data_IF_244323911634
#
_entry.id   IF_244323911634
#
_cell.length_a   1.000
_cell.length_b   1.000
_cell.length_c   1.000
_cell.angle_alpha   90.00
_cell.angle_beta   90.00
_cell.angle_gamma   90.00
#
_symmetry.space_group_name_H-M   'P 1'
#
loop_
_entity.id
_entity.type
_entity.pdbx_description
1 polymer ?
#
# COMPACT_ATOMS: atom_id res chain seq x y z
N UNK A 1 1.65 -9.56 -11.52
CA UNK A 1 1.46 -7.83 -11.74
C UNK A 1 3.12 -8.34 -11.82
N UNK A 2 3.66 -6.93 -12.92
CA UNK A 2 5.06 -7.07 -12.79
C UNK A 2 5.27 -5.32 -11.92
N UNK A 3 6.14 -5.02 -11.07
CA UNK A 3 6.39 -3.59 -11.07
C UNK A 3 6.98 -3.41 -12.33
N UNK A 4 7.16 -2.32 -13.06
CA UNK A 4 7.64 -1.36 -13.63
C UNK A 4 7.79 -0.12 -13.29
N UNK A 5 8.76 0.74 -13.83
CA UNK A 5 8.88 2.38 -13.97
C UNK A 5 7.47 2.93 -14.02
N UNK A 6 6.79 2.57 -15.36
CA UNK A 6 6.01 3.25 -15.71
C UNK A 6 4.38 3.06 -14.49
N UNK A 7 4.47 1.68 -13.39
CA UNK A 7 3.76 1.76 -12.76
C UNK A 7 4.04 2.78 -11.47
N UNK A 8 5.17 3.00 -11.39
CA UNK A 8 5.80 3.58 -9.87
C UNK A 8 5.40 5.15 -10.57
N UNK A 9 5.62 5.75 -11.56
CA UNK A 9 5.37 6.87 -12.09
C UNK A 9 3.63 7.01 -12.23
N UNK A 10 3.21 6.34 -12.44
CA UNK A 10 1.51 6.25 -12.39
C UNK A 10 0.99 6.69 -10.92
N UNK A 11 1.41 6.08 -9.97
CA UNK A 11 1.55 6.68 -8.25
C UNK A 11 1.69 7.51 -8.02
N UNK A 12 2.93 8.24 -8.91
CA UNK A 12 3.37 9.88 -8.21
C UNK A 12 2.14 10.71 -8.60
N UNK A 13 1.55 12.09 -7.64
CA UNK A 13 0.74 12.82 -8.38
C UNK A 13 1.56 14.34 -8.56
N UNK A 14 2.52 14.57 -7.35
CA UNK A 14 3.28 15.50 -7.94
C UNK A 14 4.96 15.42 -7.44
N UNK A 15 5.61 15.66 -8.07
CA UNK A 15 7.21 16.00 -8.06
C UNK A 15 7.51 17.14 -7.67
N UNK A 16 8.32 17.51 -6.53
CA UNK A 16 8.66 18.72 -5.74
C UNK A 16 10.17 19.10 -5.98
N UNK A 17 11.05 20.10 -6.07
CA UNK A 17 12.82 20.03 -5.54
C UNK A 17 13.06 20.84 -4.74
N UNK A 18 13.75 20.88 -3.98
CA UNK A 18 13.78 22.17 -2.77
C UNK A 18 15.70 21.73 -2.72
N UNK A 19 16.18 22.84 -2.59
CA UNK A 19 17.65 23.80 -2.60
C UNK A 19 17.85 23.95 -1.23
N UNK A 20 18.43 23.05 -0.40
CA UNK A 20 18.60 23.20 0.81
C UNK A 20 20.23 23.87 1.47
N UNK A 21 19.86 24.83 1.49
CA UNK A 21 21.59 25.24 1.50
C UNK A 21 22.48 25.16 0.13
N UNK A 22 23.92 25.11 -0.05
CA UNK A 22 24.63 25.15 -1.28
C UNK A 22 24.87 23.86 -1.79
N UNK A 23 24.67 22.83 -1.12
CA UNK A 23 25.13 21.59 -1.84
C UNK A 23 23.98 20.66 -2.18
N UNK A 24 22.92 20.26 -0.87
CA UNK A 24 22.00 19.71 -0.92
C UNK A 24 20.90 19.89 -1.63
N UNK A 25 20.12 18.88 -2.48
CA UNK A 25 18.93 18.98 -3.62
C UNK A 25 18.13 17.68 -2.77
N UNK A 26 17.20 18.19 -2.52
CA UNK A 26 15.67 17.00 -1.41
C UNK A 26 14.92 17.15 -3.18
N UNK A 27 14.14 15.76 -3.68
CA UNK A 27 12.88 15.52 -4.20
C UNK A 27 11.64 15.32 -3.21
N UNK A 28 11.03 15.68 -2.98
CA UNK A 28 9.82 15.30 -2.57
C UNK A 28 8.71 14.66 -3.62
N UNK A 29 8.50 13.16 -3.42
CA UNK A 29 7.33 12.92 -4.39
C UNK A 29 6.01 12.42 -3.46
N UNK A 30 4.98 12.88 -4.15
CA UNK A 30 3.46 12.69 -3.15
C UNK A 30 2.55 12.11 -4.14
N UNK A 31 2.22 11.00 -3.88
CA UNK A 31 1.31 9.91 -4.29
C UNK A 31 0.26 10.57 -3.97
N UNK A 32 -0.68 9.81 -5.19
CA UNK A 32 -1.93 9.46 -5.31
C UNK A 32 -2.90 9.27 -3.94
N UNK A 33 -2.00 8.14 -2.97
CA UNK A 33 -2.21 8.23 -1.94
C UNK A 33 -2.39 9.38 -0.92
N UNK A 34 -1.66 10.19 -1.55
CA UNK A 34 -1.38 11.40 0.04
C UNK A 34 0.11 10.82 0.48
N UNK A 35 0.88 9.70 0.84
CA UNK A 35 2.16 9.59 1.31
C UNK A 35 2.96 10.61 0.01
N UNK A 36 4.15 10.87 1.38
CA UNK A 36 5.29 11.99 0.28
C UNK A 36 6.56 10.58 0.78
N UNK A 37 7.03 10.79 -0.56
CA UNK A 37 8.62 10.04 -0.42
C UNK A 37 9.67 11.07 -0.94
N UNK A 38 11.04 11.05 0.36
CA UNK A 38 11.70 11.69 -0.28
C UNK A 38 13.23 11.45 -0.95
N UNK A 39 13.73 11.46 -1.60
CA UNK A 39 15.14 11.43 -1.97
C UNK A 39 15.97 13.08 -2.30
N UNK A 40 17.34 12.47 -2.15
CA UNK A 40 18.51 13.50 -2.04
C UNK A 40 19.44 13.27 -2.92
N UNK A 41 20.13 14.09 -3.08
CA UNK A 41 21.42 14.22 -3.65
C UNK A 41 22.35 15.31 -2.79
N UNK A 42 23.63 15.34 -2.74
CA UNK A 42 24.51 16.80 -2.46
C UNK A 42 25.87 16.76 -3.24
N UNK A 43 26.11 17.89 -3.89
CA UNK A 43 27.18 17.70 -4.29
C UNK A 43 28.85 17.82 -3.20
N UNK A 44 29.97 17.82 -3.51
CA UNK A 44 30.74 17.63 -2.58
C UNK A 44 31.19 19.58 -2.83
N UNK A 45 31.33 20.06 -3.45
CA UNK A 45 31.79 21.55 -3.65
C UNK A 45 30.17 22.54 -4.38
N UNK A 46 30.33 23.27 -3.46
CA UNK A 46 28.97 24.52 -3.79
C UNK A 46 29.30 25.01 -4.89
N UNK A 47 30.40 25.57 -5.48
CA UNK A 47 31.05 25.85 -6.89
C UNK A 47 30.53 25.23 -7.80
N UNK A 48 30.88 23.91 -7.51
CA UNK A 48 29.88 22.77 -8.93
C UNK A 48 29.00 22.26 -8.65
N UNK A 49 27.65 23.41 -7.81
CA UNK A 49 26.50 22.70 -7.75
C UNK A 49 25.58 22.44 -9.02
N UNK A 50 25.13 21.59 -9.31
CA UNK A 50 24.71 21.51 -10.83
C UNK A 50 22.77 21.31 -10.55
N UNK A 51 21.79 21.83 -10.76
CA UNK A 51 20.76 21.97 -10.36
C UNK A 51 19.85 20.56 -11.30
N UNK A 52 20.49 20.43 -12.44
CA UNK A 52 19.73 19.00 -13.28
C UNK A 52 20.49 18.12 -12.89
N UNK A 53 22.00 18.26 -12.53
CA UNK A 53 22.20 16.82 -12.12
C UNK A 53 21.78 16.26 -11.05
N UNK A 54 21.42 17.39 -9.77
CA UNK A 54 21.11 17.18 -8.24
C UNK A 54 19.56 16.66 -8.08
N UNK A 55 19.03 17.60 -9.12
CA UNK A 55 17.53 16.99 -9.22
C UNK A 55 17.05 15.56 -10.02
N UNK A 56 18.29 15.28 -11.03
CA UNK A 56 17.92 14.04 -11.78
C UNK A 56 18.38 12.61 -10.26
N UNK A 57 19.78 13.06 -9.67
CA UNK A 57 20.00 11.84 -8.75
C UNK A 57 18.87 12.04 -7.33
N UNK A 58 18.21 13.25 -7.14
CA UNK A 58 17.54 13.28 -5.83
C UNK A 58 16.26 12.41 -6.49
N UNK A 59 15.70 12.21 -7.79
CA UNK A 59 14.29 11.86 -7.95
C UNK A 59 14.93 10.34 -8.42
N UNK A 60 16.06 10.08 -8.80
CA UNK A 60 16.49 8.88 -9.35
C UNK A 60 16.07 7.94 -7.78
N UNK A 61 16.76 8.27 -6.56
CA UNK A 61 17.00 8.05 -5.38
C UNK A 61 15.33 7.76 -5.12
N UNK A 62 14.25 8.50 -5.18
CA UNK A 62 13.35 8.75 -4.44
C UNK A 62 12.36 7.44 -4.97
N UNK A 63 12.39 7.47 -6.32
CA UNK A 63 12.03 6.31 -6.75
C UNK A 63 12.58 5.05 -6.55
N UNK A 64 13.70 4.87 -6.70
CA UNK A 64 14.47 3.51 -6.14
C UNK A 64 13.98 2.81 -4.56
N UNK A 65 13.69 4.05 -3.83
CA UNK A 65 12.88 3.71 -2.77
C UNK A 65 11.31 3.41 -2.47
N UNK A 66 11.15 4.05 -3.65
CA UNK A 66 9.39 3.75 -3.85
C UNK A 66 9.72 2.26 -4.62
N UNK A 67 10.35 2.14 -5.37
CA UNK A 67 10.66 0.81 -6.00
C UNK A 67 10.82 -0.80 -5.03
N UNK A 68 10.97 -0.26 -3.76
CA UNK A 68 11.34 -1.46 -2.97
C UNK A 68 10.43 -1.18 -1.88
N UNK A 69 9.98 -0.23 -1.63
CA UNK A 69 8.25 -0.38 -0.84
C UNK A 69 7.24 -0.70 -1.56
N UNK A 70 6.96 -0.48 -2.74
CA UNK A 70 5.93 -1.30 -3.19
C UNK A 70 6.14 -2.47 -3.71
N UNK A 71 7.56 -2.98 -4.26
CA UNK A 71 7.94 -4.61 -4.43
C UNK A 71 7.79 -5.36 -2.92
N UNK A 72 8.10 -4.48 -1.92
CA UNK A 72 7.44 -5.40 -0.60
C UNK A 72 5.76 -5.41 -0.56
N UNK A 73 5.02 -4.13 -0.64
CA UNK A 73 3.81 -4.28 -0.68
C UNK A 73 2.75 -5.16 -1.90
N UNK A 74 3.44 -5.30 -2.68
CA UNK A 74 2.76 -6.33 -3.85
C UNK A 74 3.32 -7.50 -3.24
N UNK A 75 4.40 -7.67 -3.16
CA UNK A 75 4.99 -9.21 -2.51
C UNK A 75 3.96 -9.68 -1.34
N UNK A 76 3.90 -9.08 -0.29
CA UNK A 76 3.04 -8.99 0.70
C UNK A 76 1.95 -9.60 0.46
N UNK A 77 1.14 -8.38 -0.08
CA UNK A 77 -0.01 -9.09 -0.92
C UNK A 77 -0.32 -10.10 -1.59
N UNK A 78 0.61 -10.60 -2.87
CA UNK A 78 0.11 -11.76 -3.73
C UNK A 78 1.36 -13.03 -3.43
N UNK A 79 1.94 -12.85 -2.34
CA UNK A 79 3.31 -13.65 -1.97
C UNK A 79 3.03 -14.44 -0.92
N UNK A 80 4.56 -15.43 -0.79
CA UNK A 80 4.37 -16.29 -0.02
C UNK A 80 4.30 -17.82 0.34
N UNK A 81 5.01 -18.43 1.02
CA UNK A 81 4.59 -19.90 0.86
C UNK A 81 2.53 -20.18 1.22
N UNK A 82 2.52 -21.57 0.74
CA UNK A 82 1.43 -21.68 1.25
C UNK A 82 0.14 -20.81 2.70
N UNK A 83 0.95 -21.24 3.53
CA UNK A 83 0.39 -20.59 5.02
C UNK A 83 0.54 -19.35 4.88
N UNK A 84 1.70 -18.50 4.48
CA UNK A 84 1.43 -17.15 4.78
C UNK A 84 0.73 -16.83 3.97
N UNK A 85 -0.15 -17.05 2.33
CA UNK A 85 -1.02 -16.59 1.69
C UNK A 85 -2.30 -16.93 2.53
N UNK A 86 -2.53 -18.12 3.51
CA UNK A 86 -3.44 -18.30 3.84
C UNK A 86 -4.09 -17.80 4.93
N UNK A 87 -2.99 -17.36 5.49
CA UNK A 87 -2.59 -15.98 6.84
C UNK A 87 -3.29 -14.71 6.23
N UNK A 88 -2.48 -13.99 5.31
CA UNK A 88 -2.74 -12.86 4.67
C UNK A 88 -4.57 -12.44 4.44
N UNK A 89 -4.51 -13.36 3.65
CA UNK A 89 -6.42 -13.24 3.13
C UNK A 89 -7.26 -13.69 3.72
N UNK A 90 -6.96 -14.35 5.05
CA UNK A 90 -7.52 -14.01 6.57
C UNK A 90 -7.76 -12.98 6.89
N UNK A 91 -6.23 -12.39 7.15
CA UNK A 91 -6.44 -11.00 8.10
C UNK A 91 -7.00 -10.24 7.18
N UNK A 92 -6.90 -9.95 5.90
CA UNK A 92 -7.77 -8.66 5.12
C UNK A 92 -8.98 -8.76 5.07
N UNK A 93 -9.72 -10.25 5.00
CA UNK A 93 -10.77 -10.58 4.69
C UNK A 93 -11.68 -10.02 6.40
N UNK A 94 -10.74 -10.30 7.40
CA UNK A 94 -11.22 -10.12 9.13
C UNK A 94 -11.31 -8.02 9.44
N UNK A 95 -10.11 -7.98 8.57
CA UNK A 95 -9.88 -6.15 8.99
C UNK A 95 -11.02 -5.67 7.77
N UNK A 96 -11.30 -5.82 6.64
CA UNK A 96 -12.98 -5.86 5.62
C UNK A 96 -14.10 -6.00 6.31
N UNK A 97 -14.33 -7.15 7.46
CA UNK A 97 -15.32 -7.31 8.09
C UNK A 97 -15.79 -6.74 9.55
N UNK A 98 -14.46 -6.59 9.58
CA UNK A 98 -14.64 -5.74 11.25
C UNK A 98 -14.96 -4.35 10.34
N UNK A 99 -14.57 -3.81 9.26
CA UNK A 99 -14.98 -2.44 8.93
C UNK A 99 -16.77 -2.39 8.53
N UNK A 100 -16.88 -2.95 7.78
CA UNK A 100 -18.19 -3.48 7.97
C UNK A 100 -19.07 -3.81 8.66
N UNK A 101 -18.92 -4.53 9.84
CA UNK A 101 -19.96 -5.02 10.91
C UNK A 101 -19.66 -3.51 12.02
N UNK A 102 -18.61 -2.83 12.09
CA UNK A 102 -18.90 -1.36 12.68
C UNK A 102 -19.74 -0.31 12.06
N UNK A 103 -20.00 -0.37 10.32
CA UNK A 103 -21.00 0.35 9.91
C UNK A 103 -22.43 0.22 10.16
N UNK A 104 -22.90 -1.20 10.08
CA UNK A 104 -24.23 -1.80 10.22
C UNK A 104 -24.47 -1.61 11.47
N UNK A 105 -23.36 -1.60 12.58
CA UNK A 105 -23.54 -1.32 13.98
C UNK A 105 -24.13 0.44 14.16
N UNK A 106 -23.56 1.17 13.20
CA UNK A 106 -24.11 2.28 13.45
C UNK A 106 -25.58 2.70 13.14
N UNK A 107 -26.45 1.31 12.42
CA UNK A 107 -27.33 1.96 12.05
C UNK A 107 -27.79 2.06 10.48
N UNK A 108 -28.79 1.99 9.82
CA UNK A 108 -28.64 2.68 8.21
C UNK A 108 -28.79 3.99 8.29
N UNK A 109 -28.12 4.24 7.30
CA UNK A 109 -27.75 5.99 6.45
C UNK A 109 -28.92 6.17 5.70
N UNK A 110 -29.23 7.27 5.60
CA UNK A 110 -30.22 7.64 4.53
C UNK A 110 -30.08 7.76 3.23
N UNK A 111 -28.83 7.50 2.63
CA UNK A 111 -28.49 7.77 1.52
C UNK A 111 -28.46 5.74 0.83
N UNK A 112 -28.87 4.65 2.28
CA UNK A 112 -28.84 3.08 1.36
C UNK A 112 -30.81 2.74 1.72
N UNK A 113 -31.01 2.21 0.79
CA UNK A 113 -31.80 1.91 0.76
C UNK A 113 -32.69 0.63 1.91
N UNK A 114 -33.45 -0.17 1.80
CA UNK A 114 -33.71 -0.81 2.64
C UNK A 114 -33.03 -2.30 1.81
N UNK A 115 -33.01 -2.44 0.57
CA UNK A 115 -32.72 -3.89 -0.10
C UNK A 115 -31.30 -3.69 -0.11
N UNK A 116 -30.73 -2.45 0.12
CA UNK A 116 -28.58 -2.14 -0.11
C UNK A 116 -28.53 -2.25 0.87
N UNK A 117 -29.19 -2.26 1.97
CA UNK A 117 -28.75 -2.27 3.66
C UNK A 117 -29.08 -3.79 3.99
N UNK A 118 -29.87 -4.50 3.24
CA UNK A 118 -30.44 -6.25 3.64
C UNK A 118 -29.12 -7.00 2.64
N UNK A 119 -28.64 -6.35 1.78
CA UNK A 119 -27.63 -7.09 0.54
C UNK A 119 -25.97 -6.87 1.61
N UNK A 120 -25.72 -5.50 2.48
CA UNK A 120 -25.01 -5.43 3.20
C UNK A 120 -25.33 -6.77 4.33
N UNK A 121 -26.09 -6.89 5.02
CA UNK A 121 -26.27 -7.89 5.78
C UNK A 121 -25.72 -9.25 5.38
N UNK A 122 -26.44 -9.55 3.90
CA UNK A 122 -25.93 -11.03 3.25
C UNK A 122 -24.45 -11.17 3.27
N UNK A 123 -23.45 -9.79 2.77
CA UNK A 123 -22.48 -9.85 2.56
C UNK A 123 -21.59 -9.95 4.07
N UNK A 124 -21.83 -9.62 5.22
CA UNK A 124 -21.14 -9.59 6.51
C UNK A 124 -21.27 -11.10 6.86
N UNK A 125 -22.93 -11.85 6.29
CA UNK A 125 -22.82 -13.27 6.67
C UNK A 125 -21.50 -14.17 6.20
N UNK A 126 -21.73 -13.83 4.77
CA UNK A 126 -20.82 -14.39 3.71
C UNK A 126 -19.65 -14.27 3.93
N UNK A 127 -18.90 -13.10 4.29
CA UNK A 127 -17.86 -12.85 4.75
C UNK A 127 -17.08 -13.20 6.22
N UNK A 128 -18.31 -13.58 7.03
CA UNK A 128 -17.89 -14.71 8.72
C UNK A 128 -17.90 -15.66 8.30
N UNK A 129 -18.92 -16.46 7.16
CA UNK A 129 -18.49 -17.65 6.81
C UNK A 129 -17.15 -18.38 6.25
N UNK A 130 -16.77 -17.02 5.74
CA UNK A 130 -15.80 -17.19 4.30
C UNK A 130 -14.70 -17.26 5.52
N UNK A 131 -14.38 -16.72 6.83
CA UNK A 131 -13.32 -16.33 7.29
C UNK A 131 -13.26 -17.48 8.52
N UNK A 132 -14.38 -18.21 9.33
CA UNK A 132 -14.09 -19.36 9.46
C UNK A 132 -13.91 -20.95 8.25
N UNK A 133 -13.78 -20.18 7.30
CA UNK A 133 -13.70 -21.60 6.72
C UNK A 133 -11.49 -21.37 6.49
N UNK A 134 -11.40 -20.31 6.40
CA UNK A 134 -10.19 -19.42 6.40
C UNK A 134 -9.18 -20.19 7.52
N UNK A 135 -10.02 -20.04 8.67
CA UNK A 135 -9.50 -20.16 9.69
C UNK A 135 -9.07 -22.15 10.09
N UNK A 136 -9.81 -22.74 9.61
CA UNK A 136 -9.94 -24.61 9.54
C UNK A 136 -8.65 -24.21 8.41
N UNK A 137 -8.60 -23.57 7.71
CA UNK A 137 -7.85 -24.30 6.10
C UNK A 137 -6.75 -23.46 6.83
N UNK A 138 -6.12 -22.82 7.87
CA UNK A 138 -4.56 -22.36 8.34
C UNK A 138 -4.29 -23.34 9.53
N UNK A 139 -5.12 -23.99 10.17
CA UNK A 139 -4.92 -24.92 11.36
C UNK A 139 -4.71 -26.01 10.69
N UNK A 140 -5.43 -26.82 9.85
CA UNK A 140 -4.94 -27.72 8.45
C UNK A 140 -3.66 -27.76 8.39
N UNK A 141 -2.95 -26.69 8.19
CA UNK A 141 -2.00 -26.24 6.94
C UNK A 141 -0.71 -26.38 8.27
N UNK A 142 -0.62 -25.68 9.42
CA UNK A 142 -0.15 -25.25 10.52
C UNK A 142 0.15 -27.26 10.48
N UNK A 143 -0.66 -27.62 11.18
CA UNK A 143 -0.24 -29.22 11.41
C UNK A 143 0.16 -30.13 10.16
N UNK A 144 0.72 -29.37 9.46
CA UNK A 144 1.35 -30.48 8.27
C UNK A 144 2.97 -30.05 8.17
N UNK A 145 2.81 -28.33 8.50
CA UNK A 145 4.51 -28.24 8.52
C UNK A 145 5.32 -28.46 9.58
N UNK A 146 4.12 -28.92 10.64
CA UNK A 146 4.48 -29.31 11.94
C UNK A 146 4.88 -30.77 12.59
#
# INVERSE_FOLDING_TARGET
>A
MKLTEEHLESLIAKKEFIRHGETLTICVLTLHSGFQLLGQSACIDPANFDAAIGEKIAYDNAVEKMWELEGYRVKHDIGGDFLYRLKNERTQLNDRLGKLTVFIANGQPGFIDDAEWARLGEQKQSMTAYLAVLDTRIKAAEERDG
#
